data_IF_208042248481
#
_entry.id   IF_208042248481
#
_cell.length_a   1.000
_cell.length_b   1.000
_cell.length_c   1.000
_cell.angle_alpha   90.00
_cell.angle_beta   90.00
_cell.angle_gamma   90.00
#
_symmetry.space_group_name_H-M   'P 1'
#
loop_
_entity.id
_entity.type
_entity.pdbx_description
1 polymer ?
#
# COMPACT_ATOMS: atom_id res chain seq x y z
N UNK A 1 1.99 8.55 -4.43
CA UNK A 1 1.89 8.97 -5.67
C UNK A 1 2.10 7.48 -6.19
N UNK A 2 1.49 7.05 -7.37
CA UNK A 2 2.15 5.80 -7.93
C UNK A 2 3.70 5.22 -7.97
N UNK A 3 4.33 4.73 -7.85
CA UNK A 3 5.35 3.97 -7.31
C UNK A 3 5.95 4.26 -6.28
N UNK A 4 5.71 4.96 -5.23
CA UNK A 4 5.75 5.43 -3.14
C UNK A 4 5.46 4.15 -2.90
N UNK A 5 7.23 3.77 -2.15
CA UNK A 5 6.79 2.72 -0.86
C UNK A 5 6.07 2.75 0.01
N UNK A 6 5.29 2.31 0.15
CA UNK A 6 3.94 1.91 1.41
C UNK A 6 3.96 0.50 2.25
N UNK A 7 3.27 0.35 3.12
CA UNK A 7 2.92 -1.06 3.74
C UNK A 7 1.41 -0.51 4.18
N UNK A 8 0.69 -2.00 4.14
CA UNK A 8 -0.32 -2.24 4.72
C UNK A 8 -1.04 -3.19 4.91
N UNK A 9 -1.91 -3.74 5.45
CA UNK A 9 -2.67 -4.97 4.95
C UNK A 9 -3.26 -5.37 4.46
N UNK A 10 -2.28 -6.63 4.03
CA UNK A 10 -2.43 -7.38 2.80
C UNK A 10 -4.10 -8.70 3.29
N UNK A 11 -4.26 -8.92 4.42
CA UNK A 11 -5.38 -9.49 4.88
C UNK A 11 -5.55 -9.94 6.59
N UNK A 12 -6.51 -9.33 6.39
CA UNK A 12 -6.74 -9.19 9.00
C UNK A 12 -6.66 -10.06 9.18
N UNK A 13 -6.74 -11.80 8.34
CA UNK A 13 -5.87 -13.15 8.67
C UNK A 13 -4.44 -12.77 8.92
N UNK A 14 -3.82 -12.21 7.97
CA UNK A 14 -1.91 -12.20 8.48
C UNK A 14 -1.63 -10.72 9.54
N UNK A 15 -1.71 -10.82 10.48
CA UNK A 15 -1.29 -9.92 11.08
C UNK A 15 -0.06 -9.26 10.99
N UNK A 16 0.49 -8.76 9.96
CA UNK A 16 1.48 -8.11 9.59
C UNK A 16 0.99 -6.88 8.65
N UNK A 17 2.11 -5.73 8.75
CA UNK A 17 1.91 -5.01 7.66
C UNK A 17 2.93 -5.21 6.71
N UNK A 18 2.77 -4.96 5.55
CA UNK A 18 3.63 -5.93 4.25
C UNK A 18 3.90 -5.03 3.24
N UNK A 19 4.93 -4.22 2.98
CA UNK A 19 5.29 -3.67 2.29
C UNK A 19 5.03 -3.57 0.82
N UNK A 20 4.84 -2.93 -0.09
CA UNK A 20 4.39 -2.50 -0.85
C UNK A 20 4.83 -1.50 -1.99
N UNK A 21 4.19 -1.19 -3.55
CA UNK A 21 4.24 0.18 -4.02
C UNK A 21 3.11 0.51 -4.23
N UNK A 22 2.25 1.67 -4.61
CA UNK A 22 1.19 1.98 -4.92
C UNK A 22 0.87 2.42 -6.91
N UNK A 23 0.08 1.25 -7.21
CA UNK A 23 -0.09 0.54 -8.16
C UNK A 23 -0.98 1.76 -9.24
N UNK A 24 -1.84 2.01 -8.50
CA UNK A 24 -2.90 3.63 -8.88
C UNK A 24 -3.71 3.99 -7.94
N UNK A 25 -3.93 5.21 -8.64
CA UNK A 25 -4.59 5.90 -7.09
C UNK A 25 -5.81 6.67 -8.00
N UNK A 26 -7.17 6.26 -7.21
CA UNK A 26 -8.34 7.64 -7.92
C UNK A 26 -7.70 9.03 -8.39
N UNK A 27 -8.37 9.68 -9.48
CA UNK A 27 -8.29 10.86 -9.67
C UNK A 27 -8.65 11.89 -8.95
N UNK A 28 -9.74 11.69 -7.95
CA UNK A 28 -10.21 12.39 -6.47
C UNK A 28 -10.14 11.20 -5.22
N UNK A 29 -9.27 11.70 -4.28
CA UNK A 29 -8.79 10.84 -2.82
C UNK A 29 -9.77 11.64 -1.68
N UNK A 30 -9.94 10.58 -0.59
CA UNK A 30 -10.58 10.56 0.18
C UNK A 30 -10.04 10.08 1.29
N UNK A 31 -10.24 10.11 2.64
CA UNK A 31 -9.88 8.45 3.45
C UNK A 31 -10.37 7.60 2.78
N UNK A 32 -11.17 7.35 2.46
CA UNK A 32 -12.04 5.81 2.59
C UNK A 32 -12.02 5.58 0.66
N UNK A 33 -11.23 6.26 -0.03
CA UNK A 33 -10.88 5.51 -1.15
C UNK A 33 -9.89 4.43 -1.16
N UNK A 34 -10.12 4.16 -1.93
CA UNK A 34 -9.37 2.94 -2.58
C UNK A 34 -8.41 2.79 -3.33
N UNK A 35 -7.13 2.48 -3.16
CA UNK A 35 -6.20 2.70 -4.21
C UNK A 35 -5.24 1.39 -3.62
N UNK A 36 -4.96 0.67 -5.15
CA UNK A 36 -4.16 -0.50 -5.50
C UNK A 36 -3.08 -0.26 -5.09
N UNK A 37 -2.47 -1.07 -4.04
CA UNK A 37 -1.10 -1.55 -3.73
C UNK A 37 -0.67 -2.73 -4.84
N UNK A 38 0.77 -3.53 -5.10
CA UNK A 38 1.40 -4.21 -5.38
C UNK A 38 2.63 -4.47 -4.50
N UNK A 39 1.93 -5.48 -3.57
CA UNK A 39 3.08 -5.57 -2.81
C UNK A 39 4.35 -6.78 -2.75
N UNK A 40 4.95 -6.94 -1.96
CA UNK A 40 6.40 -7.20 -2.63
C UNK A 40 6.62 -8.79 -2.37
N UNK A 41 5.54 -9.50 -2.32
CA UNK A 41 5.61 -10.95 -2.32
C UNK A 41 4.56 -11.30 -4.27
N UNK A 42 4.72 -10.74 -4.83
CA UNK A 42 3.95 -10.49 -5.85
C UNK A 42 2.22 -10.23 -5.92
N UNK A 43 1.56 -9.97 -4.71
CA UNK A 43 0.10 -9.76 -4.88
C UNK A 43 -0.02 -8.24 -4.71
N UNK A 44 -1.64 -8.02 -5.46
CA UNK A 44 -2.38 -6.91 -5.56
C UNK A 44 -3.50 -6.98 -4.97
N UNK A 45 -3.15 -5.46 -3.96
CA UNK A 45 -4.78 -5.27 -3.18
C UNK A 45 -5.16 -4.25 -3.42
N UNK A 46 -6.39 -4.10 -2.83
CA UNK A 46 -7.05 -3.04 -2.73
C UNK A 46 -7.31 -2.69 -1.52
N UNK A 47 -6.60 -1.52 -1.00
CA UNK A 47 -6.75 -1.02 0.22
C UNK A 47 -6.98 0.23 0.70
N UNK A 48 -8.04 0.78 1.46
CA UNK A 48 -8.39 1.95 1.99
C UNK A 48 -7.54 3.17 2.29
N UNK A 49 -7.25 4.34 1.97
CA UNK A 49 -6.10 5.24 1.64
C UNK A 49 -5.84 5.53 3.31
N UNK A 50 -6.92 5.74 3.96
CA UNK A 50 -6.69 5.96 5.76
C UNK A 50 -5.99 4.20 6.48
N UNK A 51 -5.96 3.30 5.85
CA UNK A 51 -4.73 2.20 6.38
C UNK A 51 -3.98 1.77 5.55
N UNK A 52 -2.99 2.92 5.01
CA UNK A 52 -2.21 2.97 3.73
C UNK A 52 -0.84 3.53 4.85
N UNK A 53 0.32 3.48 5.34
CA UNK A 53 1.64 3.75 5.62
C UNK A 53 2.40 4.11 5.05
N UNK A 54 2.77 5.28 4.42
CA UNK A 54 4.11 5.41 3.85
C UNK A 54 5.72 4.93 4.37
N UNK A 55 6.39 4.71 3.97
CA UNK A 55 7.53 4.32 4.18
C UNK A 55 8.78 5.29 4.11
N UNK A 56 9.84 5.63 4.85
CA UNK A 56 10.79 6.22 4.31
C UNK A 56 11.27 6.65 3.03
N UNK A 57 11.72 7.79 2.58
CA UNK A 57 12.46 7.25 1.00
C UNK A 57 13.57 6.24 1.22
N UNK A 58 14.47 6.29 1.83
CA UNK A 58 15.24 5.28 2.15
C UNK A 58 15.16 4.46 2.45
N UNK A 59 13.90 3.37 2.59
CA UNK A 59 13.44 2.36 3.19
C UNK A 59 13.98 0.84 1.99
N UNK A 60 14.82 0.26 2.66
CA UNK A 60 15.42 -0.35 1.49
C UNK A 60 14.52 -2.20 2.09
N UNK A 61 14.41 -2.84 1.25
CA UNK A 61 13.69 -4.33 1.48
C UNK A 61 15.40 -5.19 2.29
N UNK A 62 15.47 -5.49 3.07
CA UNK A 62 16.68 -6.46 3.92
C UNK A 62 16.27 -8.00 2.85
#
# INVERSE_FOLDING_TARGET
SKGSRVCAYWSTSLRGLHPAVVKTIPLETNKSSMVTLLFDDGDTGLIKLGEIRLLPDDYVIK
#
